data_IF_069324466451
#
_entry.id   IF_069324466451
#
_cell.length_a   1.000
_cell.length_b   1.000
_cell.length_c   1.000
_cell.angle_alpha   90.00
_cell.angle_beta   90.00
_cell.angle_gamma   90.00
#
_symmetry.space_group_name_H-M   'P 1'
#
loop_
_entity.id
_entity.type
_entity.pdbx_description
1 polymer ?
#
# COMPACT_ATOMS: atom_id res chain seq x y z
N UNK A 1 1.84 9.87 32.00
CA UNK A 1 2.63 10.09 30.94
C UNK A 1 2.96 8.55 30.17
N UNK A 2 2.58 7.37 30.98
CA UNK A 2 3.07 5.78 30.68
C UNK A 2 2.24 5.18 29.43
N UNK A 3 0.91 5.93 29.25
CA UNK A 3 -0.28 5.69 28.40
C UNK A 3 0.13 6.11 26.97
N UNK A 4 1.10 7.29 26.75
CA UNK A 4 1.35 7.34 25.88
C UNK A 4 2.44 6.94 25.25
N UNK A 5 3.87 6.47 25.95
CA UNK A 5 4.86 5.24 25.57
C UNK A 5 3.94 4.31 25.15
N UNK A 6 2.98 4.19 25.10
CA UNK A 6 2.58 2.71 24.97
C UNK A 6 2.02 2.95 24.09
N UNK A 7 0.94 4.03 23.21
CA UNK A 7 0.54 4.68 22.18
C UNK A 7 1.04 4.72 20.65
N UNK A 8 2.53 5.76 21.27
CA UNK A 8 3.53 5.62 20.29
C UNK A 8 3.92 4.14 19.88
N UNK A 9 4.25 3.48 21.15
CA UNK A 9 5.15 1.85 20.67
C UNK A 9 3.91 0.69 19.74
N UNK A 10 2.35 1.26 19.72
CA UNK A 10 1.99 0.27 19.29
C UNK A 10 1.91 0.76 17.84
N UNK A 11 1.58 2.14 17.75
CA UNK A 11 1.83 2.89 16.43
C UNK A 11 3.45 2.66 15.68
N UNK A 12 4.49 2.44 16.54
CA UNK A 12 5.72 1.91 15.75
C UNK A 12 5.43 0.55 15.33
N UNK A 13 4.99 -0.08 16.36
CA UNK A 13 5.04 -1.80 15.85
C UNK A 13 4.07 -1.92 14.67
N UNK A 14 2.84 -1.42 14.80
CA UNK A 14 1.85 -1.48 13.70
C UNK A 14 2.73 -0.89 12.34
N UNK A 15 3.41 -0.06 12.07
CA UNK A 15 3.68 0.71 11.12
C UNK A 15 5.05 -0.40 10.35
N UNK A 16 5.76 -0.81 11.61
CA UNK A 16 6.63 -1.68 11.42
C UNK A 16 6.21 -3.10 11.01
N UNK A 17 5.49 -4.11 11.37
CA UNK A 17 4.44 -4.41 10.53
C UNK A 17 4.09 -4.79 9.29
N UNK A 18 2.94 -3.72 9.02
CA UNK A 18 3.03 -3.07 7.83
C UNK A 18 4.02 -2.76 6.87
N UNK A 19 5.25 -2.61 7.28
CA UNK A 19 6.49 -2.72 6.39
C UNK A 19 7.12 -3.99 6.52
N UNK A 20 7.38 -4.23 7.11
CA UNK A 20 7.61 -6.46 7.18
C UNK A 20 6.98 -7.26 6.26
N UNK A 21 5.53 -6.77 6.14
CA UNK A 21 4.58 -7.18 5.22
C UNK A 21 4.29 -6.92 3.92
N UNK A 22 4.48 -5.58 3.38
CA UNK A 22 4.83 -5.04 2.26
C UNK A 22 6.24 -5.80 2.21
N UNK A 23 7.40 -5.48 2.85
CA UNK A 23 9.03 -6.69 2.29
C UNK A 23 8.24 -7.63 1.92
N UNK A 24 7.96 -8.16 2.43
CA UNK A 24 7.83 -9.78 2.36
C UNK A 24 7.06 -10.27 0.91
N UNK A 25 5.70 -9.11 0.90
CA UNK A 25 4.64 -9.57 -0.46
C UNK A 25 5.98 -9.21 -1.65
N UNK A 26 6.45 -8.05 -1.49
CA UNK A 26 7.68 -7.24 -2.47
C UNK A 26 8.77 -8.88 -2.96
N UNK A 27 9.11 -9.23 -1.97
CA UNK A 27 10.28 -9.97 -2.20
C UNK A 27 9.34 -11.60 -2.95
N UNK A 28 8.33 -12.46 -2.71
CA UNK A 28 7.61 -12.54 -3.81
C UNK A 28 6.99 -12.54 -4.99
N UNK A 29 6.98 -11.57 -5.33
CA UNK A 29 6.66 -10.67 -6.66
C UNK A 29 7.91 -10.45 -7.39
N UNK A 30 9.21 -10.21 -6.60
CA UNK A 30 10.35 -10.41 -7.44
C UNK A 30 10.54 -11.48 -7.47
N UNK A 31 10.12 -12.70 -6.66
CA UNK A 31 11.04 -14.05 -6.73
C UNK A 31 10.65 -14.75 -8.35
N UNK A 32 11.09 -14.66 -9.05
CA UNK A 32 10.59 -15.32 -10.62
C UNK A 32 11.20 -14.40 -11.40
N UNK A 33 11.18 -13.00 -11.52
CA UNK A 33 11.51 -11.55 -12.07
C UNK A 33 12.94 -10.90 -12.23
N UNK A 34 12.80 -10.96 -13.54
CA UNK A 34 14.53 -10.78 -13.55
C UNK A 34 14.41 -9.50 -13.84
N UNK A 35 13.85 -8.88 -14.01
CA UNK A 35 13.39 -7.32 -14.58
C UNK A 35 12.98 -7.08 -16.14
N UNK A 36 12.52 -8.13 -16.91
CA UNK A 36 12.30 -8.92 -18.10
C UNK A 36 11.07 -9.36 -17.50
N UNK A 37 9.95 -9.19 -18.59
CA UNK A 37 8.58 -9.81 -18.74
C UNK A 37 8.58 -11.25 -19.33
N UNK A 38 9.42 -11.49 -20.19
CA UNK A 38 9.23 -12.79 -20.78
C UNK A 38 10.01 -13.56 -19.60
N UNK A 39 11.23 -13.25 -18.86
CA UNK A 39 11.20 -14.21 -17.31
C UNK A 39 10.46 -14.31 -16.24
N UNK A 40 9.09 -13.40 -16.58
CA UNK A 40 8.40 -13.60 -15.11
C UNK A 40 7.75 -15.04 -15.30
N UNK A 41 7.57 -15.88 -13.98
CA UNK A 41 7.33 -16.84 -13.75
C UNK A 41 5.61 -17.12 -13.46
N UNK A 42 4.56 -17.48 -14.50
CA UNK A 42 3.45 -17.79 -14.66
C UNK A 42 3.03 -19.46 -14.12
N UNK A 43 1.65 -18.94 -13.36
CA UNK A 43 0.99 -20.69 -12.40
C UNK A 43 0.55 -20.97 -13.98
N UNK A 44 0.64 -20.83 -14.79
CA UNK A 44 -0.36 -21.72 -16.11
C UNK A 44 1.07 -21.02 -17.30
N UNK A 45 1.44 -22.35 -17.94
CA UNK A 45 2.17 -21.89 -18.99
C UNK A 45 1.40 -21.45 -20.34
N UNK A 46 0.11 -22.03 -20.64
CA UNK A 46 -0.93 -21.65 -21.34
C UNK A 46 -1.39 -19.94 -21.28
N UNK A 47 -1.23 -19.63 -20.09
CA UNK A 47 -1.99 -18.01 -19.80
C UNK A 47 -0.46 -17.49 -20.27
N UNK A 48 0.52 -17.90 -19.76
CA UNK A 48 2.01 -17.42 -20.36
C UNK A 48 1.98 -16.89 -21.74
N UNK A 49 1.64 -17.50 -22.62
CA UNK A 49 2.36 -17.65 -23.81
C UNK A 49 1.39 -16.94 -24.45
N UNK A 50 -0.50 -16.97 -24.15
CA UNK A 50 -1.48 -16.25 -24.58
C UNK A 50 -1.29 -14.86 -24.40
N UNK A 51 -0.70 -14.54 -23.16
CA UNK A 51 -0.57 -12.90 -23.16
C UNK A 51 0.86 -12.35 -23.54
N UNK A 52 1.51 -13.40 -23.79
CA UNK A 52 3.30 -12.57 -24.18
C UNK A 52 2.75 -12.60 -25.70
N UNK A 53 1.60 -13.26 -26.40
CA UNK A 53 1.34 -13.17 -27.88
C UNK A 53 0.53 -12.06 -27.84
N UNK A 54 -0.38 -12.19 -27.15
CA UNK A 54 -1.05 -10.80 -27.21
C UNK A 54 -0.50 -9.00 -26.73
N UNK A 55 1.02 -9.22 -25.94
CA UNK A 55 1.60 -8.14 -25.97
C UNK A 55 2.23 -7.86 -26.73
N UNK A 56 2.91 -9.08 -27.48
CA UNK A 56 3.74 -9.24 -28.90
C UNK A 56 2.62 -8.22 -30.23
N UNK A 57 2.04 -9.44 -30.19
CA UNK A 57 0.84 -8.60 -32.01
C UNK A 57 0.73 -7.19 -31.25
N UNK A 58 0.24 -6.80 -30.11
CA UNK A 58 0.13 -5.29 -29.72
C UNK A 58 1.60 -4.38 -30.09
N UNK A 59 2.17 -4.69 -30.10
CA UNK A 59 3.85 -3.92 -30.10
C UNK A 59 4.27 -3.34 -29.19
N UNK A 60 3.21 -3.45 -27.96
CA UNK A 60 3.68 -2.36 -26.50
C UNK A 60 4.14 -3.04 -25.51
N UNK A 61 5.37 -3.85 -26.11
CA UNK A 61 6.02 -4.71 -25.13
C UNK A 61 7.18 -3.69 -24.03
N UNK A 62 7.16 -2.68 -24.67
CA UNK A 62 8.05 -1.79 -23.68
C UNK A 62 6.66 -0.64 -22.86
N UNK A 63 5.74 -0.55 -23.26
CA UNK A 63 5.08 0.16 -22.60
C UNK A 63 4.80 -0.75 -21.48
N UNK A 64 4.11 -1.68 -21.66
CA UNK A 64 3.97 -3.04 -20.50
C UNK A 64 5.34 -2.95 -19.54
N UNK A 65 6.46 -3.60 -20.28
CA UNK A 65 7.57 -3.24 -19.46
C UNK A 65 7.81 -2.51 -18.58
N UNK A 66 7.79 -1.51 -18.76
CA UNK A 66 7.98 0.35 -18.23
C UNK A 66 7.11 0.12 -17.06
N UNK A 67 5.43 -0.12 -17.20
CA UNK A 67 4.13 0.26 -16.14
C UNK A 67 4.71 -1.30 -15.25
N UNK A 68 4.84 -2.15 -15.28
CA UNK A 68 5.59 -3.33 -14.54
C UNK A 68 6.53 -3.09 -13.76
N UNK A 69 7.54 -2.69 -14.51
CA UNK A 69 8.76 -1.74 -13.67
C UNK A 69 8.34 -0.44 -12.18
N UNK A 70 7.39 0.25 -12.95
CA UNK A 70 6.96 0.95 -11.92
C UNK A 70 6.14 0.39 -10.70
N UNK A 71 4.98 -0.45 -11.41
CA UNK A 71 4.39 -1.22 -9.87
C UNK A 71 5.48 -1.96 -8.63
N UNK A 72 6.13 -2.43 -9.23
CA UNK A 72 7.24 -3.00 -8.98
C UNK A 72 8.35 -2.30 -7.91
N UNK A 73 8.40 -0.57 -8.61
CA UNK A 73 8.90 0.24 -7.98
C UNK A 73 8.26 0.80 -6.64
N UNK A 74 6.76 0.72 -6.97
CA UNK A 74 6.14 1.67 -5.85
C UNK A 74 5.73 0.39 -4.86
N UNK A 75 6.23 -0.68 -4.98
CA UNK A 75 5.64 -2.11 -3.84
C UNK A 75 4.29 -1.78 -3.28
N UNK A 76 3.43 -1.39 -4.07
CA UNK A 76 1.95 -1.50 -3.56
C UNK A 76 0.96 -2.35 -4.70
N UNK A 77 0.58 -3.62 -3.92
CA UNK A 77 -0.18 -4.50 -4.83
C UNK A 77 -1.42 -4.49 -4.51
N UNK A 78 -1.90 -3.44 -3.61
CA UNK A 78 -3.70 -3.48 -3.40
C UNK A 78 -3.99 -3.04 -4.83
N UNK A 79 -5.58 -3.29 -5.43
CA UNK A 79 -6.19 -3.20 -6.55
C UNK A 79 -6.89 -1.29 -6.52
N UNK A 80 -7.19 -1.15 -5.14
CA UNK A 80 -7.23 0.08 -5.03
C UNK A 80 -6.40 1.15 -4.96
N UNK A 81 -5.57 1.21 -4.93
CA UNK A 81 -4.02 1.78 -5.20
C UNK A 81 -3.65 1.95 -7.01
N UNK A 82 -4.00 0.62 -7.13
CA UNK A 82 -3.75 0.29 -8.57
C UNK A 82 -4.58 1.42 -9.76
N UNK A 83 -5.78 1.29 -9.22
CA UNK A 83 -7.27 2.02 -9.55
C UNK A 83 -6.96 3.86 -9.79
N UNK A 84 -6.29 3.99 -8.14
CA UNK A 84 -5.79 5.49 -7.83
C UNK A 84 -5.04 5.77 -8.83
N UNK A 85 -3.61 5.26 -8.58
CA UNK A 85 -2.64 5.10 -9.77
C UNK A 85 -2.95 5.42 -11.24
N UNK A 86 -3.51 4.51 -11.88
CA UNK A 86 -4.50 4.89 -12.88
C UNK A 86 -4.81 5.85 -13.50
N UNK A 87 -5.90 6.89 -12.13
CA UNK A 87 -6.18 8.18 -12.12
C UNK A 87 -5.39 9.19 -12.15
N UNK A 88 -4.43 9.19 -11.36
CA UNK A 88 -3.70 10.13 -10.81
C UNK A 88 -2.41 9.94 -10.76
N UNK A 89 -1.98 9.47 -11.92
CA UNK A 89 -0.41 9.28 -12.22
C UNK A 89 0.44 8.63 -11.67
N UNK A 90 2.02 8.43 -12.02
CA UNK A 90 2.92 7.84 -10.96
C UNK A 90 2.94 8.89 -9.50
N UNK A 91 1.79 8.23 -8.69
CA UNK A 91 1.94 8.56 -7.44
C UNK A 91 3.92 8.42 -6.64
N UNK A 92 4.43 9.04 -6.52
CA UNK A 92 5.55 9.03 -5.56
C UNK A 92 6.03 7.78 -5.04
N UNK A 93 7.16 7.69 -4.60
CA UNK A 93 7.14 6.50 -3.35
C UNK A 93 6.96 6.71 -1.73
N UNK A 94 5.53 6.73 -1.97
CA UNK A 94 4.88 6.45 -0.86
C UNK A 94 5.53 5.62 0.52
N UNK A 95 6.42 5.06 -0.20
CA UNK A 95 7.33 4.08 1.10
C UNK A 95 8.33 4.84 2.04
N UNK A 96 8.82 6.10 1.49
CA UNK A 96 9.13 7.12 2.43
C UNK A 96 8.50 7.91 3.66
N UNK A 97 6.74 7.90 3.42
CA UNK A 97 6.25 8.96 4.06
C UNK A 97 5.99 8.00 5.34
N UNK A 98 6.56 7.92 6.03
CA UNK A 98 6.69 7.39 7.63
C UNK A 98 5.46 7.70 8.12
N UNK A 99 4.41 7.18 8.62
CA UNK A 99 3.20 7.40 9.66
C UNK A 99 3.69 8.27 10.85
N UNK A 100 4.56 8.03 11.54
CA UNK A 100 5.35 7.70 12.72
C UNK A 100 5.83 8.92 12.85
N UNK A 101 5.95 10.01 11.58
CA UNK A 101 6.58 11.14 11.83
C UNK A 101 5.45 12.87 12.00
N UNK A 102 4.06 11.76 11.17
CA UNK A 102 2.71 12.62 11.29
C UNK A 102 2.46 12.62 12.46
N UNK A 103 2.58 11.49 13.34
CA UNK A 103 1.82 10.99 14.22
C UNK A 103 2.46 11.84 15.36
N UNK A 104 3.89 11.68 15.82
CA UNK A 104 4.69 12.77 15.85
C UNK A 104 4.97 13.97 16.34
N UNK A 105 4.72 14.45 15.13
CA UNK A 105 4.39 16.35 14.62
C UNK A 105 2.86 16.33 15.25
N UNK A 106 1.67 15.45 14.71
CA UNK A 106 0.76 16.57 15.61
C UNK A 106 0.50 15.85 16.74
N UNK A 107 1.07 14.66 17.57
CA UNK A 107 0.89 14.48 19.19
C UNK A 107 1.80 16.07 19.88
N UNK A 108 3.04 16.05 18.94
CA UNK A 108 4.06 17.10 19.61
C UNK A 108 3.36 18.46 19.86
N UNK A 109 2.21 18.36 18.54
CA UNK A 109 1.36 19.92 18.43
C UNK A 109 0.48 20.45 19.29
N UNK A 110 -0.17 18.84 19.13
CA UNK A 110 -1.70 19.01 20.36
C UNK A 110 -1.59 19.19 21.62
N UNK A 111 -0.77 17.94 21.96
CA UNK A 111 -0.44 17.55 23.41
C UNK A 111 0.80 17.56 24.75
N UNK A 112 2.03 18.54 24.19
CA UNK A 112 2.63 19.06 24.69
C UNK A 112 2.75 20.15 24.82
N UNK A 113 1.66 21.53 24.11
CA UNK A 113 1.38 22.82 24.48
C UNK A 113 0.30 22.76 25.90
N UNK A 114 -0.42 21.82 25.98
CA UNK A 114 -1.67 21.83 27.08
C UNK A 114 -0.43 21.43 28.30
N UNK A 115 0.30 20.68 28.36
CA UNK A 115 1.26 20.02 29.48
C UNK A 115 1.62 20.93 30.38
N UNK A 116 2.79 21.71 29.11
CA UNK A 116 3.73 23.11 29.49
C UNK A 116 2.70 23.98 29.82
N UNK A 117 1.57 24.17 29.74
CA UNK A 117 0.59 25.47 30.31
C UNK A 117 0.35 24.66 31.73
N UNK A 118 0.07 24.02 32.04
CA UNK A 118 -0.28 23.77 33.82
C UNK A 118 0.64 23.84 34.73
N UNK A 119 1.85 24.77 34.08
CA UNK A 119 2.70 25.18 35.23
C UNK A 119 3.13 26.85 35.34
N UNK A 120 2.52 27.27 34.58
CA UNK A 120 2.97 29.07 34.40
C UNK A 120 1.41 29.94 33.67
N UNK A 121 1.69 30.82 34.72
CA UNK A 121 0.43 32.11 34.36
C UNK A 121 1.08 32.85 33.14
N UNK A 122 2.73 32.94 33.82
CA UNK A 122 3.10 33.90 32.64
C UNK A 122 3.22 33.31 30.99
N UNK A 123 3.42 32.16 30.95
CA UNK A 123 3.28 30.90 29.35
C UNK A 123 2.27 31.30 28.94
N UNK A 124 0.74 31.89 28.88
CA UNK A 124 -0.64 31.81 28.76
C UNK A 124 -0.31 32.92 27.45
N UNK A 125 0.12 34.32 27.66
CA UNK A 125 0.02 35.39 26.96
C UNK A 125 1.21 35.21 26.13
N UNK A 126 2.46 33.99 26.03
CA UNK A 126 3.05 34.09 25.35
C UNK A 126 3.13 32.52 24.38
N UNK A 127 2.23 31.82 24.80
CA UNK A 127 1.39 30.84 23.96
C UNK A 127 0.65 31.91 23.09
N UNK A 128 0.28 32.08 23.45
CA UNK A 128 -1.47 32.94 23.06
C UNK A 128 -1.13 33.88 21.66
N UNK A 129 0.26 34.29 21.45
CA UNK A 129 0.71 34.60 20.47
C UNK A 129 1.93 33.66 19.65
N UNK A 130 2.63 33.13 20.17
CA UNK A 130 3.51 31.43 19.81
C UNK A 130 2.64 30.86 18.57
N UNK A 131 1.66 30.18 19.40
CA UNK A 131 0.73 29.11 18.77
C UNK A 131 0.44 29.41 17.45
N UNK A 132 -0.13 30.39 17.10
CA UNK A 132 -0.75 31.28 15.57
C UNK A 132 0.46 31.15 14.62
N UNK A 133 1.74 31.80 15.38
CA UNK A 133 2.86 31.99 14.54
C UNK A 133 3.72 30.87 14.15
N UNK A 134 3.59 29.79 15.10
CA UNK A 134 4.15 28.90 14.56
C UNK A 134 2.72 27.64 13.72
N UNK A 135 1.96 27.92 13.77
CA UNK A 135 0.57 27.38 13.15
C UNK A 135 1.23 27.95 11.96
N UNK A 136 1.25 29.31 11.49
CA UNK A 136 1.61 29.93 10.28
C UNK A 136 2.77 29.22 9.72
N UNK A 137 3.90 28.85 10.44
CA UNK A 137 5.37 28.24 10.14
C UNK A 137 5.06 26.87 9.52
N UNK A 138 4.01 26.07 10.20
CA UNK A 138 3.92 24.73 9.55
C UNK A 138 3.26 24.79 8.75
N UNK A 139 2.13 25.90 8.48
CA UNK A 139 0.96 25.80 7.30
C UNK A 139 1.92 26.24 6.08
N UNK A 140 2.91 27.00 6.37
CA UNK A 140 4.20 27.83 5.04
C UNK A 140 5.13 26.67 4.36
N UNK A 141 5.57 26.13 5.69
CA UNK A 141 6.56 24.94 5.18
C UNK A 141 5.39 23.29 5.12
N UNK A 142 4.35 23.32 5.22
CA UNK A 142 3.00 22.40 4.55
C UNK A 142 3.09 22.75 2.97
N UNK A 143 2.85 24.25 2.52
CA UNK A 143 2.65 24.71 1.49
C UNK A 143 3.41 24.52 0.62
N UNK A 144 4.78 24.94 1.08
CA UNK A 144 6.01 25.01 0.41
C UNK A 144 6.71 23.32 0.07
N UNK A 145 6.75 22.41 0.76
CA UNK A 145 6.49 20.97 0.59
C UNK A 145 5.29 20.45 -0.47
N UNK A 146 4.36 21.03 -0.22
CA UNK A 146 2.94 20.70 -1.26
C UNK A 146 3.16 21.39 -2.44
N UNK A 147 3.97 22.57 -2.45
CA UNK A 147 4.25 23.53 -3.70
C UNK A 147 5.58 22.80 -4.43
N UNK A 148 6.53 22.19 -3.61
CA UNK A 148 7.45 21.40 -4.13
C UNK A 148 7.59 20.34 -4.73
N UNK A 149 6.18 19.38 -4.28
CA UNK A 149 5.54 17.98 -4.87
C UNK A 149 4.96 18.71 -6.24
N UNK A 150 4.28 19.99 -6.45
CA UNK A 150 3.80 20.03 -7.21
C UNK A 150 4.72 20.67 -8.76
N UNK A 151 5.53 21.38 -8.37
CA UNK A 151 6.51 21.50 -9.13
C UNK A 151 7.31 20.10 -9.83
N UNK A 152 7.51 19.07 -9.29
CA UNK A 152 8.29 17.96 -9.24
C UNK A 152 7.32 17.13 -9.75
N UNK A 153 5.86 16.98 -9.66
CA UNK A 153 5.22 16.23 -10.28
C UNK A 153 4.95 16.75 -11.96
N UNK A 154 4.50 18.16 -12.05
CA UNK A 154 4.71 19.40 -13.59
C UNK A 154 6.09 19.01 -13.85
N UNK A 155 6.92 18.84 -13.96
CA UNK A 155 8.47 18.84 -13.75
C UNK A 155 8.45 17.13 -14.68
N UNK A 156 7.82 16.21 -14.01
CA UNK A 156 7.14 14.60 -14.61
C UNK A 156 6.61 15.14 -15.77
N UNK A 157 5.09 15.60 -15.99
CA UNK A 157 4.17 15.92 -17.01
C UNK A 157 5.07 16.43 -18.16
N UNK A 158 5.91 17.48 -17.83
CA UNK A 158 6.39 18.15 -18.93
C UNK A 158 7.68 17.22 -19.60
N UNK A 159 8.25 15.67 -18.68
CA UNK A 159 9.20 15.37 -19.65
C UNK A 159 7.80 14.21 -20.66
N UNK A 160 6.86 13.89 -20.27
CA UNK A 160 5.84 13.17 -21.14
C UNK A 160 5.65 13.67 -22.67
N UNK A 161 6.58 12.76 -23.58
CA UNK A 161 6.52 13.48 -25.21
C UNK A 161 5.38 13.87 -25.58
N UNK A 162 4.79 15.29 -26.07
CA UNK A 162 3.56 15.27 -25.96
C UNK A 162 2.29 14.19 -27.03
N UNK A 163 3.47 13.57 -28.40
CA UNK A 163 2.67 12.65 -28.64
C UNK A 163 2.45 11.74 -27.88
N UNK A 164 2.67 11.08 -26.88
CA UNK A 164 1.61 10.36 -26.11
C UNK A 164 1.02 10.83 -25.12
N UNK A 165 0.58 12.04 -24.94
CA UNK A 165 -0.86 12.63 -24.51
C UNK A 165 -1.82 12.67 -25.17
N UNK A 166 -1.26 13.11 -26.95
CA UNK A 166 -2.39 13.28 -27.94
C UNK A 166 -2.46 11.65 -28.39
N UNK A 167 -1.87 10.85 -28.04
CA UNK A 167 -2.10 9.18 -28.25
C UNK A 167 -3.71 8.77 -26.95
N UNK A 168 -3.14 9.29 -26.01
CA UNK A 168 -4.32 9.34 -25.20
C UNK A 168 -5.58 9.75 -24.99
N UNK A 169 -5.66 10.93 -26.08
CA UNK A 169 -6.73 11.61 -25.84
C UNK A 169 -7.82 11.22 -27.02
N UNK A 170 -6.70 10.29 -27.94
CA UNK A 170 -7.79 9.56 -28.62
C UNK A 170 -7.51 7.72 -28.44
N UNK A 171 -7.80 7.71 -27.60
CA UNK A 171 -8.11 6.21 -27.15
C UNK A 171 -9.68 6.73 -26.91
N UNK A 172 -10.45 5.81 -28.02
CA UNK A 172 -12.37 5.72 -27.78
C UNK A 172 -12.32 5.45 -26.74
N UNK A 173 -13.77 6.43 -26.60
CA UNK A 173 -14.37 5.99 -24.70
C UNK A 173 -15.00 4.69 -24.48
N UNK A 174 -15.16 3.98 -25.48
CA UNK A 174 -15.32 2.78 -26.11
C UNK A 174 -14.63 1.33 -24.95
N UNK A 175 -13.22 2.17 -25.01
CA UNK A 175 -11.80 1.41 -24.61
C UNK A 175 -12.14 1.54 -23.11
N UNK A 176 -12.78 2.25 -22.19
CA UNK A 176 -12.85 2.59 -20.86
C UNK A 176 -14.54 1.86 -20.83
N UNK A 177 -15.06 1.64 -21.75
CA UNK A 177 -16.35 0.99 -21.46
C UNK A 177 -15.91 -0.74 -21.08
N UNK A 178 -15.04 -1.04 -22.49
CA UNK A 178 -14.48 -2.89 -22.26
C UNK A 178 -13.56 -2.95 -21.13
N UNK A 179 -12.72 -1.73 -20.84
CA UNK A 179 -11.80 -1.80 -19.57
C UNK A 179 -13.13 -2.34 -17.92
N UNK A 180 -13.93 -1.03 -18.09
CA UNK A 180 -15.20 -1.42 -17.04
C UNK A 180 -15.52 -2.51 -16.84
N UNK A 181 -15.84 -3.04 -18.18
CA UNK A 181 -16.48 -4.71 -17.98
C UNK A 181 -15.50 -5.46 -17.69
N UNK A 182 -14.39 -5.27 -18.24
CA UNK A 182 -13.55 -6.63 -17.64
C UNK A 182 -13.12 -6.46 -16.28
N UNK A 183 -13.69 -4.99 -15.43
CA UNK A 183 -13.49 -5.33 -14.26
C UNK A 183 -14.30 -5.96 -13.03
N UNK A 184 -15.66 -5.41 -13.95
CA UNK A 184 -16.89 -5.81 -12.92
C UNK A 184 -16.80 -7.75 -13.57
N UNK A 185 -16.05 -8.04 -14.65
CA UNK A 185 -16.26 -9.74 -14.81
C UNK A 185 -15.78 -10.16 -13.85
N UNK A 186 -14.18 -9.71 -13.19
CA UNK A 186 -12.72 -9.85 -12.17
C UNK A 186 -13.94 -10.19 -11.29
N UNK A 187 -14.30 -9.34 -11.05
CA UNK A 187 -15.36 -9.20 -9.48
C UNK A 187 -16.56 -9.86 -9.44
N UNK A 188 -17.13 -10.03 -10.29
CA UNK A 188 -17.77 -11.47 -10.01
C UNK A 188 -17.69 -13.02 -10.33
N UNK A 189 -16.36 -13.10 -10.53
CA UNK A 189 -15.46 -14.29 -10.61
C UNK A 189 -15.12 -14.79 -9.19
N UNK A 190 -14.32 -13.35 -8.37
CA UNK A 190 -14.15 -13.29 -7.42
C UNK A 190 -14.71 -13.38 -6.10
N UNK A 191 -16.07 -12.62 -6.53
CA UNK A 191 -17.30 -13.38 -5.53
C UNK A 191 -17.60 -14.65 -5.47
N UNK A 192 -18.11 -15.46 -6.96
CA UNK A 192 -18.49 -16.45 -6.61
C UNK A 192 -17.35 -17.50 -6.26
N UNK A 193 -16.47 -17.40 -6.55
CA UNK A 193 -15.26 -18.68 -5.77
C UNK A 193 -14.99 -18.05 -4.19
N UNK A 194 -15.62 -17.01 -3.87
CA UNK A 194 -15.70 -16.00 -1.95
C UNK A 194 -16.73 -17.06 -1.67
N UNK A 195 -18.17 -17.29 -2.62
CA UNK A 195 -19.12 -17.91 -1.70
C UNK A 195 -19.11 -19.38 -2.06
N UNK A 196 -18.01 -20.02 -2.13
CA UNK A 196 -18.08 -21.66 -2.47
C UNK A 196 -17.28 -22.08 -1.13
N UNK A 197 -16.32 -20.89 -0.63
CA UNK A 197 -15.64 -21.41 0.74
C UNK A 197 -16.99 -22.33 1.57
N UNK A 198 -16.72 -23.63 1.77
CA UNK A 198 -17.50 -25.03 2.89
C UNK A 198 -17.06 -23.98 4.09
N UNK A 199 -18.45 -24.07 4.82
CA UNK A 199 -18.23 -23.28 5.83
C UNK A 199 -17.81 -24.70 7.21
N UNK A 200 -16.61 -24.55 7.54
CA UNK A 200 -15.66 -24.91 7.90
C UNK A 200 -16.46 -25.31 9.90
N UNK A 201 -17.46 -25.42 10.24
CA UNK A 201 -18.09 -25.97 11.44
C UNK A 201 -19.09 -26.86 11.58
N UNK A 202 -18.67 -28.21 10.74
CA UNK A 202 -18.78 -29.52 11.07
C UNK A 202 -17.57 -30.45 10.51
N UNK A 203 -16.67 -30.21 11.69
CA UNK A 203 -15.30 -31.08 12.21
C UNK A 203 -15.53 -31.64 13.70
N UNK A 204 -16.87 -31.99 13.91
CA UNK A 204 -16.77 -32.49 15.46
C UNK A 204 -15.94 -33.82 15.73
N UNK A 205 -14.86 -33.59 16.43
CA UNK A 205 -13.90 -34.55 17.02
C UNK A 205 -14.31 -35.95 17.64
N UNK A 206 -14.53 -36.86 16.85
CA UNK A 206 -14.74 -37.87 16.86
C UNK A 206 -13.60 -38.23 18.32
N UNK A 207 -13.97 -38.55 19.82
CA UNK A 207 -12.98 -39.27 21.00
C UNK A 207 -13.09 -40.47 20.75
N UNK A 208 -11.62 -40.48 20.32
CA UNK A 208 -10.99 -41.23 20.03
C UNK A 208 -10.44 -41.84 21.86
N UNK A 209 -11.51 -43.19 22.03
CA UNK A 209 -10.91 -43.58 24.00
C UNK A 209 -9.46 -44.20 23.68
N UNK A 210 -8.91 -43.43 24.15
CA UNK A 210 -7.63 -44.10 24.50
C UNK A 210 -7.48 -44.76 25.68
N UNK A 211 -7.38 -46.45 25.65
CA UNK A 211 -6.93 -46.97 26.76
C UNK A 211 -5.89 -47.02 27.54
N UNK A 212 -5.88 -46.87 28.97
CA UNK A 212 -4.88 -46.71 29.98
C UNK A 212 -4.53 -47.54 30.14
N UNK A 213 -2.68 -48.17 30.03
CA UNK A 213 -2.11 -48.91 30.22
C UNK A 213 -1.76 -49.14 31.78
N UNK A 214 -1.91 -50.05 32.58
CA UNK A 214 -1.83 -50.29 33.98
C UNK A 214 0.08 -50.54 34.08
N UNK A 215 -0.06 -50.07 35.56
CA UNK A 215 0.84 -49.76 36.14
C UNK A 215 1.40 -50.90 36.55
N UNK A 216 3.09 -51.46 36.18
CA UNK A 216 3.73 -52.71 36.67
C UNK A 216 4.33 -52.16 37.59
N UNK A 217 4.49 -53.28 38.58
CA UNK A 217 4.86 -53.60 40.37
C UNK A 217 6.67 -53.35 39.90
N UNK A 218 6.68 -52.86 40.93
CA UNK A 218 8.34 -52.95 41.69
C UNK A 218 8.07 -53.82 42.20
N UNK A 219 9.45 -54.82 41.75
CA UNK A 219 9.74 -56.02 42.74
C UNK A 219 11.58 -55.62 43.15
N UNK A 220 11.24 -56.07 44.30
CA UNK A 220 12.79 -56.16 45.26
C UNK A 220 13.26 -54.60 45.57
#
# INVERSE_FOLDING_TARGET
MWAWGLLLSTCAEADWLLKADANRRSGYLRKGFSGRLLDAGCSSSSDKENIHKEIFESGKLHEVEAAVRVLLRMNIVTGELQRTAAKTGQLGDVSRYSHLWVIVGLFGWVVIPPLLFQRAELLKLVMLVAMPLQGLVVAHDFAFVSSWRWVVEEQRYRSVPQSELDRLDKIEPDVDEANAMLVESFLNVKRSLGAEAPSESQREPSRSSASRPAPLGSDA
#
